data_IF_809664475589
#
_entry.id   IF_809664475589
#
_cell.length_a   1.000
_cell.length_b   1.000
_cell.length_c   1.000
_cell.angle_alpha   90.00
_cell.angle_beta   90.00
_cell.angle_gamma   90.00
#
_symmetry.space_group_name_H-M   'P 1'
#
loop_
_entity.id
_entity.type
_entity.pdbx_description
1 polymer ?
#
# COMPACT_ATOMS: atom_id res chain seq x y z
N UNK A 1 -30.77 -38.40 72.32
CA UNK A 1 -31.94 -37.48 71.74
C UNK A 1 -30.95 -36.10 70.60
N UNK A 2 -30.88 -36.38 69.48
CA UNK A 2 -30.60 -35.06 68.52
C UNK A 2 -29.72 -34.99 68.47
N UNK A 3 -29.24 -34.80 67.06
CA UNK A 3 -27.83 -34.40 66.51
C UNK A 3 -27.33 -32.71 66.42
N UNK A 4 -26.68 -31.97 65.82
CA UNK A 4 -26.04 -30.62 65.58
C UNK A 4 -24.46 -30.71 65.69
N UNK A 5 -23.51 -29.98 64.27
CA UNK A 5 -24.05 -29.78 63.10
C UNK A 5 -22.66 -29.99 62.25
N UNK A 6 -22.82 -30.09 61.17
CA UNK A 6 -21.11 -30.45 60.36
C UNK A 6 -21.25 -29.64 59.44
N UNK A 7 -20.77 -28.23 59.50
CA UNK A 7 -20.56 -27.24 58.72
C UNK A 7 -19.78 -27.55 57.80
N UNK A 8 -20.15 -27.89 56.79
CA UNK A 8 -19.18 -28.56 55.44
C UNK A 8 -19.45 -27.09 54.94
N UNK A 9 -18.03 -26.75 54.97
CA UNK A 9 -17.97 -25.46 53.75
C UNK A 9 -17.31 -26.07 52.45
N UNK A 10 -18.75 -25.93 51.65
CA UNK A 10 -18.75 -26.29 50.19
C UNK A 10 -18.28 -24.66 49.67
N UNK A 11 -16.65 -24.83 49.54
CA UNK A 11 -16.27 -23.95 48.65
C UNK A 11 -16.90 -24.15 47.11
N UNK A 12 -17.51 -23.19 46.60
CA UNK A 12 -18.13 -22.86 45.48
C UNK A 12 -17.03 -22.68 44.57
N UNK A 13 -15.94 -22.88 43.59
CA UNK A 13 -15.02 -22.60 42.73
C UNK A 13 -16.12 -22.72 41.49
N UNK A 14 -17.04 -21.59 41.55
CA UNK A 14 -17.43 -21.51 40.44
C UNK A 14 -16.91 -20.34 39.80
N UNK A 15 -15.79 -20.60 38.85
CA UNK A 15 -15.52 -19.52 37.90
C UNK A 15 -14.59 -20.41 36.92
N UNK A 16 -14.96 -21.47 36.23
CA UNK A 16 -14.80 -22.00 35.46
C UNK A 16 -15.87 -21.34 33.69
N UNK A 17 -15.94 -20.07 33.70
CA UNK A 17 -16.28 -19.58 32.32
C UNK A 17 -15.80 -20.71 31.50
N UNK A 18 -16.25 -21.28 30.62
CA UNK A 18 -16.16 -21.44 29.12
C UNK A 18 -15.26 -20.71 28.57
N UNK A 19 -13.49 -20.29 28.21
CA UNK A 19 -13.44 -19.70 28.14
C UNK A 19 -13.35 -19.70 26.56
N UNK A 20 -14.36 -18.83 26.08
CA UNK A 20 -14.16 -18.88 24.02
C UNK A 20 -13.15 -19.69 23.84
N UNK A 21 -14.18 -20.94 23.25
CA UNK A 21 -13.50 -21.71 22.39
C UNK A 21 -13.29 -21.78 21.05
N UNK A 22 -14.16 -21.36 20.49
CA UNK A 22 -14.81 -20.27 19.18
C UNK A 22 -13.13 -19.33 19.28
N UNK A 23 -12.36 -19.42 17.86
CA UNK A 23 -11.56 -18.90 17.65
C UNK A 23 -11.84 -17.37 17.18
N UNK A 24 -12.93 -17.06 17.91
CA UNK A 24 -14.22 -15.85 17.44
C UNK A 24 -13.19 -13.94 17.77
N UNK A 25 -12.36 -14.48 18.79
CA UNK A 25 -11.56 -13.20 19.30
C UNK A 25 -10.09 -14.22 19.80
N UNK A 26 -9.23 -12.97 18.77
CA UNK A 26 -7.64 -13.22 18.55
C UNK A 26 -7.53 -12.12 19.41
N UNK A 27 -8.15 -10.95 20.01
CA UNK A 27 -7.38 -9.70 20.56
C UNK A 27 -7.86 -8.68 19.25
N UNK A 28 -7.32 -7.54 19.81
CA UNK A 28 -7.03 -6.37 18.47
C UNK A 28 -6.14 -6.21 17.87
N UNK A 29 -6.56 -6.32 16.58
CA UNK A 29 -5.61 -6.07 15.51
C UNK A 29 -4.40 -5.23 15.17
N UNK A 30 -3.33 -5.91 15.22
CA UNK A 30 -2.38 -5.28 15.15
C UNK A 30 -2.06 -4.09 14.04
N UNK A 31 -2.69 -4.64 12.61
CA UNK A 31 -3.17 -4.02 11.00
C UNK A 31 -3.90 -4.75 10.81
N UNK A 32 -5.02 -4.15 9.78
CA UNK A 32 -5.92 -4.66 9.37
C UNK A 32 -5.81 -3.76 8.00
N UNK A 33 -5.66 -4.84 6.59
CA UNK A 33 -5.25 -4.87 4.97
C UNK A 33 -6.94 -5.27 4.62
N UNK A 34 -7.56 -3.97 4.16
CA UNK A 34 -8.91 -4.15 3.90
C UNK A 34 -9.15 -3.75 2.53
N UNK A 35 -9.57 -4.27 1.36
CA UNK A 35 -9.66 -3.51 0.06
C UNK A 35 -11.22 -4.21 -0.99
N UNK A 36 -10.77 -3.99 -1.83
CA UNK A 36 -11.75 -4.58 -2.92
C UNK A 36 -11.05 -6.13 -3.46
N UNK A 37 -11.67 -7.00 -4.21
CA UNK A 37 -11.27 -7.59 -5.32
C UNK A 37 -11.73 -7.33 -6.93
N UNK A 38 -10.46 -7.54 -7.00
CA UNK A 38 -11.10 -6.11 -8.84
C UNK A 38 -10.51 -7.64 -9.60
N UNK A 39 -10.86 -7.10 -11.45
CA UNK A 39 -10.58 -7.84 -12.79
C UNK A 39 -10.22 -6.74 -13.14
N UNK A 40 -8.65 -7.52 -13.91
CA UNK A 40 -8.24 -6.00 -15.15
C UNK A 40 -9.00 -6.56 -16.73
N UNK A 41 -9.54 -7.80 -16.21
CA UNK A 41 -9.96 -7.90 -18.03
C UNK A 41 -11.70 -9.07 -17.69
N UNK A 42 -12.08 -9.97 -18.52
CA UNK A 42 -12.91 -10.50 -19.06
C UNK A 42 -12.88 -11.08 -17.68
N UNK A 43 -13.83 -10.97 -17.01
CA UNK A 43 -13.99 -11.95 -15.31
C UNK A 43 -14.18 -13.54 -15.99
N UNK A 44 -13.54 -13.80 -15.58
CA UNK A 44 -13.14 -15.85 -15.32
C UNK A 44 -14.55 -15.94 -13.60
N UNK A 45 -14.90 -17.33 -14.18
CA UNK A 45 -16.05 -17.66 -13.33
C UNK A 45 -14.87 -18.48 -12.42
N UNK A 46 -14.83 -18.23 -11.58
CA UNK A 46 -14.28 -18.95 -10.56
C UNK A 46 -14.66 -19.71 -9.74
N UNK A 47 -14.65 -20.88 -9.84
CA UNK A 47 -15.55 -22.18 -9.29
C UNK A 47 -15.35 -22.47 -7.91
N UNK A 48 -13.77 -22.47 -7.39
CA UNK A 48 -13.13 -22.41 -6.32
C UNK A 48 -13.03 -21.62 -5.32
N UNK A 49 -12.79 -21.72 -4.16
CA UNK A 49 -12.73 -21.08 -3.29
C UNK A 49 -11.42 -20.13 -3.02
N UNK A 50 -11.44 -18.96 -3.15
CA UNK A 50 -10.68 -18.08 -3.38
C UNK A 50 -9.80 -17.76 -1.95
N UNK A 51 -8.77 -17.41 -1.37
CA UNK A 51 -7.84 -17.01 -0.37
C UNK A 51 -7.19 -15.60 -0.45
N UNK A 52 -7.46 -14.75 0.47
CA UNK A 52 -5.86 -13.84 0.50
C UNK A 52 -5.05 -14.57 1.71
N UNK A 53 -4.34 -13.49 1.25
CA UNK A 53 -2.63 -14.20 2.50
C UNK A 53 -1.99 -13.19 2.40
N UNK A 54 -1.18 -12.86 3.56
CA UNK A 54 0.34 -12.33 3.43
C UNK A 54 0.88 -13.18 2.99
N UNK A 55 2.40 -13.03 2.15
CA UNK A 55 3.17 -13.40 2.01
C UNK A 55 4.75 -13.00 2.08
N UNK A 56 5.57 -13.42 2.67
CA UNK A 56 6.67 -12.57 3.37
C UNK A 56 7.80 -12.97 2.46
N UNK A 57 8.33 -11.92 2.14
CA UNK A 57 9.36 -11.89 1.30
C UNK A 57 10.73 -12.48 2.17
N UNK A 58 11.70 -13.02 1.90
CA UNK A 58 13.36 -13.44 2.70
C UNK A 58 14.12 -12.70 2.71
N UNK A 59 14.01 -11.34 1.65
CA UNK A 59 15.04 -10.52 1.27
C UNK A 59 15.15 -9.24 1.45
N UNK A 60 16.56 -8.57 1.74
CA UNK A 60 16.79 -7.01 1.82
C UNK A 60 16.04 -6.44 0.81
N UNK A 61 14.65 -5.39 0.85
CA UNK A 61 14.28 -4.35 0.40
C UNK A 61 15.55 -3.59 -0.83
N UNK A 62 16.64 -3.59 -0.47
CA UNK A 62 17.76 -2.90 -1.51
C UNK A 62 17.73 -4.27 -3.01
N UNK A 63 17.14 -5.25 -2.46
CA UNK A 63 17.49 -6.57 -3.59
C UNK A 63 15.99 -6.82 -4.39
N UNK A 64 14.79 -6.03 -3.67
CA UNK A 64 13.47 -5.89 -4.49
C UNK A 64 13.93 -5.38 -5.63
N UNK A 65 14.71 -4.05 -6.00
CA UNK A 65 14.66 -3.44 -7.13
C UNK A 65 15.31 -4.09 -8.51
N UNK A 66 16.18 -5.49 -7.99
CA UNK A 66 16.89 -5.95 -9.01
C UNK A 66 15.71 -7.08 -9.56
N UNK A 67 15.27 -7.51 -8.04
CA UNK A 67 15.01 -9.48 -8.48
C UNK A 67 13.58 -8.92 -8.89
N UNK A 68 12.83 -7.61 -9.34
CA UNK A 68 11.65 -7.70 -9.51
C UNK A 68 11.36 -6.27 -11.09
N UNK A 69 12.55 -5.68 -11.69
CA UNK A 69 12.57 -4.84 -12.39
C UNK A 69 11.86 -5.00 -13.68
N UNK A 70 11.50 -6.42 -13.93
CA UNK A 70 9.95 -7.10 -15.02
C UNK A 70 9.26 -7.24 -14.36
N UNK A 71 8.42 -6.59 -15.08
CA UNK A 71 7.14 -6.93 -15.34
C UNK A 71 7.04 -8.58 -14.86
N UNK A 72 6.61 -8.86 -13.81
CA UNK A 72 6.73 -10.49 -13.69
C UNK A 72 5.41 -10.91 -13.44
N UNK A 73 4.69 -11.75 -14.84
CA UNK A 73 3.34 -12.36 -14.51
C UNK A 73 3.51 -12.99 -13.32
N UNK A 74 2.22 -12.80 -12.60
CA UNK A 74 1.51 -13.99 -11.43
C UNK A 74 2.36 -15.62 -11.79
N UNK A 75 2.28 -15.71 -13.16
CA UNK A 75 2.29 -17.19 -12.99
C UNK A 75 3.50 -17.94 -13.06
N UNK A 76 5.02 -16.58 -12.83
CA UNK A 76 5.98 -16.66 -13.07
C UNK A 76 6.88 -16.14 -11.61
N UNK A 77 5.97 -16.33 -10.59
CA UNK A 77 6.38 -15.56 -9.28
C UNK A 77 7.21 -16.73 -8.58
N UNK A 78 7.69 -17.88 -9.20
CA UNK A 78 8.93 -19.13 -9.31
C UNK A 78 9.61 -18.55 -9.89
N UNK A 79 9.88 -17.62 -10.84
CA UNK A 79 10.78 -17.25 -11.71
C UNK A 79 11.74 -16.03 -11.43
N UNK A 80 11.17 -15.01 -10.74
CA UNK A 80 11.52 -13.57 -10.26
C UNK A 80 13.05 -13.85 -10.34
N UNK A 81 13.89 -13.25 -10.73
CA UNK A 81 14.91 -13.19 -10.96
C UNK A 81 15.84 -13.20 -9.79
N UNK A 82 16.40 -14.30 -8.53
CA UNK A 82 16.79 -14.03 -7.41
C UNK A 82 15.87 -14.59 -6.57
N UNK A 83 14.47 -14.80 -6.93
CA UNK A 83 13.62 -16.16 -5.98
C UNK A 83 14.41 -17.11 -6.91
N UNK A 84 15.07 -17.72 -6.11
CA UNK A 84 15.68 -19.38 -6.60
C UNK A 84 14.22 -20.19 -6.09
N UNK A 85 14.14 -21.14 -7.15
CA UNK A 85 12.98 -21.91 -7.14
C UNK A 85 12.38 -22.97 -5.73
N UNK A 86 13.44 -22.60 -4.91
CA UNK A 86 13.54 -22.79 -2.95
C UNK A 86 13.46 -21.25 -2.45
N UNK A 87 13.32 -20.20 -2.92
CA UNK A 87 12.95 -18.64 -2.04
C UNK A 87 11.35 -19.21 -1.97
N UNK A 88 11.06 -19.70 -0.77
CA UNK A 88 9.56 -20.16 -0.49
C UNK A 88 9.17 -18.54 0.65
N UNK A 89 8.35 -18.20 -0.66
CA UNK A 89 7.60 -16.65 0.21
C UNK A 89 6.82 -17.43 1.41
N UNK A 90 6.79 -16.94 2.66
CA UNK A 90 6.80 -17.18 3.54
C UNK A 90 5.26 -16.84 3.92
N UNK A 91 4.06 -17.87 3.81
CA UNK A 91 2.59 -17.18 3.75
C UNK A 91 2.46 -17.17 5.72
N UNK A 92 1.76 -16.20 5.92
CA UNK A 92 1.34 -16.18 7.26
C UNK A 92 -0.09 -16.59 7.35
N UNK A 93 -0.37 -17.64 6.87
CA UNK A 93 -1.51 -18.70 7.50
C UNK A 93 -2.51 -18.41 8.09
N UNK A 94 -2.07 -18.01 9.38
CA UNK A 94 -2.93 -17.91 10.17
C UNK A 94 -3.61 -16.90 10.24
N UNK A 95 -3.44 -15.96 8.97
CA UNK A 95 -4.34 -14.68 8.60
C UNK A 95 -5.16 -14.54 7.33
N UNK A 96 -5.21 -16.13 6.97
CA UNK A 96 -5.61 -15.80 5.44
C UNK A 96 -6.97 -15.84 5.83
N UNK A 97 -7.52 -15.13 4.86
CA UNK A 97 -9.25 -15.12 4.50
C UNK A 97 -10.08 -15.86 3.40
N UNK A 98 -11.05 -16.60 3.76
CA UNK A 98 -11.93 -16.72 2.10
C UNK A 98 -12.42 -15.44 1.70
N UNK A 99 -12.17 -15.17 0.51
CA UNK A 99 -12.88 -14.30 -0.45
C UNK A 99 -13.84 -14.77 -1.28
N UNK A 100 -14.79 -13.79 -1.62
CA UNK A 100 -15.71 -13.89 -3.03
C UNK A 100 -15.45 -12.65 -3.84
N UNK A 101 -15.26 -13.14 -5.04
CA UNK A 101 -15.20 -12.10 -6.13
C UNK A 101 -16.28 -12.13 -7.23
N UNK A 102 -16.83 -10.40 -7.40
CA UNK A 102 -16.91 -9.97 -6.83
C UNK A 102 -16.33 -9.40 -5.36
N UNK A 103 -16.37 -8.74 -4.59
CA UNK A 103 -16.29 -8.65 -2.99
C UNK A 103 -15.40 -7.74 -2.36
N UNK A 104 -15.62 -7.40 -1.19
CA UNK A 104 -14.53 -6.96 -0.08
C UNK A 104 -13.66 -7.91 0.82
N UNK A 105 -12.48 -7.67 0.65
CA UNK A 105 -11.74 -8.08 1.71
C UNK A 105 -11.28 -7.57 3.17
N UNK A 106 -10.66 -7.84 4.16
CA UNK A 106 -10.15 -7.68 5.09
C UNK A 106 -9.50 -8.69 5.88
N UNK A 107 -7.96 -8.61 6.27
CA UNK A 107 -7.07 -9.14 6.36
C UNK A 107 -6.64 -8.60 7.74
N UNK A 108 -6.81 -9.91 8.64
CA UNK A 108 -6.85 -9.03 10.15
C UNK A 108 -5.38 -9.71 10.77
N UNK A 109 -4.19 -8.65 10.85
CA UNK A 109 -2.81 -9.14 11.54
C UNK A 109 -2.73 -9.16 12.99
N UNK A 110 -2.44 -10.34 13.76
CA UNK A 110 -2.73 -10.06 15.19
C UNK A 110 -1.16 -10.60 16.08
N UNK A 111 -0.37 -10.98 14.87
CA UNK A 111 1.00 -11.18 15.44
C UNK A 111 2.32 -10.41 14.13
N UNK A 112 3.63 -10.35 14.93
CA UNK A 112 4.44 -9.73 13.77
C UNK A 112 4.79 -11.32 13.09
N UNK A 113 5.25 -10.64 11.86
CA UNK A 113 5.72 -11.99 10.68
C UNK A 113 6.63 -13.20 11.51
N UNK A 114 6.59 -14.09 10.83
CA UNK A 114 6.90 -15.68 11.25
C UNK A 114 8.46 -15.11 11.50
N UNK A 115 9.12 -16.24 12.32
CA UNK A 115 11.32 -16.07 12.44
C UNK A 115 11.55 -16.47 11.40
N UNK A 116 10.60 -17.19 10.03
CA UNK A 116 10.88 -17.80 9.03
C UNK A 116 11.01 -16.98 7.73
N UNK A 117 10.40 -15.87 8.10
CA UNK A 117 10.53 -14.74 7.03
C UNK A 117 11.06 -13.52 7.36
N UNK A 118 12.07 -13.96 8.60
CA UNK A 118 13.46 -13.01 8.52
C UNK A 118 14.68 -12.54 7.94
N UNK A 119 14.94 -12.50 7.05
CA UNK A 119 16.61 -11.84 6.78
C UNK A 119 17.06 -11.66 7.90
N UNK A 120 18.30 -12.53 8.37
CA UNK A 120 18.92 -12.41 9.04
C UNK A 120 19.46 -10.70 9.34
N UNK A 121 19.02 -10.28 10.86
CA UNK A 121 19.25 -8.47 10.63
C UNK A 121 18.79 -7.76 10.14
N UNK A 122 17.34 -8.09 9.92
CA UNK A 122 16.35 -6.91 9.29
C UNK A 122 15.45 -6.35 10.24
N UNK A 123 15.78 -5.24 9.96
CA UNK A 123 15.13 -3.91 11.01
C UNK A 123 13.28 -3.81 9.96
N UNK A 124 13.13 -4.51 8.69
CA UNK A 124 12.38 -3.99 8.38
C UNK A 124 11.81 -5.39 7.56
N UNK A 125 10.59 -5.48 7.00
CA UNK A 125 10.43 -6.84 6.77
C UNK A 125 9.02 -6.41 5.53
N UNK A 126 9.30 -7.38 4.20
CA UNK A 126 7.85 -6.87 3.21
C UNK A 126 7.07 -8.20 3.65
N UNK A 127 6.01 -7.79 2.98
CA UNK A 127 4.72 -8.81 2.66
C UNK A 127 4.01 -8.30 1.15
N UNK A 128 3.81 -9.26 0.43
CA UNK A 128 3.16 -8.90 -0.26
C UNK A 128 1.58 -9.61 -0.11
N UNK A 129 0.77 -9.09 -0.83
CA UNK A 129 -0.65 -9.52 -0.40
C UNK A 129 -1.41 -10.29 -1.64
N UNK A 130 -0.98 -11.97 -1.82
CA UNK A 130 -1.80 -12.31 -3.25
C UNK A 130 -3.35 -13.12 -2.79
N UNK A 131 -3.53 -13.51 -3.49
CA UNK A 131 -5.11 -14.15 -3.93
C UNK A 131 -4.38 -15.72 -4.51
N UNK A 132 -4.85 -16.65 -3.99
CA UNK A 132 -4.94 -17.77 -4.36
C UNK A 132 -6.03 -18.44 -4.24
N UNK A 133 -6.67 -19.67 -5.15
CA UNK A 133 -7.21 -20.77 -5.70
C UNK A 133 -7.06 -21.94 -4.48
N UNK A 134 -7.89 -22.20 -3.22
CA UNK A 134 -7.49 -23.30 -2.60
C UNK A 134 -7.97 -24.56 -2.94
N UNK A 135 -7.03 -25.15 -4.12
CA UNK A 135 -7.77 -26.37 -5.19
C UNK A 135 -8.24 -27.53 -4.09
N UNK A 136 -7.50 -27.87 -3.39
CA UNK A 136 -7.23 -29.23 -2.50
C UNK A 136 -8.11 -29.06 -1.21
N UNK A 137 -8.53 -27.89 -0.57
CA UNK A 137 -9.60 -27.49 0.28
C UNK A 137 -8.36 -27.14 1.43
N UNK A 138 -7.11 -27.51 1.68
CA UNK A 138 -6.51 -27.52 2.47
C UNK A 138 -6.16 -25.92 3.47
N UNK A 139 -7.06 -25.12 2.66
CA UNK A 139 -6.63 -23.63 3.26
C UNK A 139 -5.30 -22.94 3.41
N UNK A 140 -4.40 -23.38 2.26
CA UNK A 140 -3.13 -22.77 2.28
C UNK A 140 -2.77 -23.16 0.95
N UNK A 141 -1.76 -22.02 0.36
CA UNK A 141 -1.13 -21.96 -1.05
C UNK A 141 -0.61 -23.39 -1.08
N UNK A 142 -1.02 -23.96 -2.36
CA UNK A 142 -0.18 -24.88 -3.18
C UNK A 142 0.64 -23.86 -4.48
N UNK A 143 1.81 -24.42 -4.79
CA UNK A 143 2.68 -23.76 -5.90
C UNK A 143 1.72 -24.32 -6.99
N UNK A 144 1.28 -22.48 -7.92
CA UNK A 144 0.27 -22.92 -9.05
C UNK A 144 -0.81 -22.38 -8.77
N UNK A 145 -1.49 -21.93 -7.73
CA UNK A 145 -2.57 -21.24 -6.82
C UNK A 145 -2.92 -19.91 -6.85
N UNK A 146 -1.94 -19.16 -7.18
CA UNK A 146 -1.77 -18.03 -6.95
C UNK A 146 -2.53 -17.11 -8.65
N UNK A 147 -3.68 -16.43 -8.26
CA UNK A 147 -4.80 -15.70 -9.07
C UNK A 147 -4.38 -14.40 -9.12
N UNK A 148 -3.97 -13.82 -8.18
CA UNK A 148 -3.75 -12.16 -8.27
C UNK A 148 -3.06 -11.94 -6.94
N UNK A 149 -3.17 -10.55 -6.88
CA UNK A 149 -2.28 -9.97 -5.44
C UNK A 149 -2.74 -8.25 -5.55
N UNK A 150 -2.26 -7.49 -4.58
CA UNK A 150 -2.21 -6.32 -4.58
C UNK A 150 -1.23 -5.45 -5.32
N UNK A 151 -1.19 -5.22 -6.71
CA UNK A 151 -0.73 -4.44 -7.96
C UNK A 151 0.66 -3.25 -7.45
N UNK A 152 0.08 -2.64 -6.08
CA UNK A 152 0.84 -1.94 -6.05
C UNK A 152 0.98 -1.20 -4.30
N UNK A 153 0.62 -2.09 -3.74
CA UNK A 153 0.80 -2.37 -1.99
C UNK A 153 1.70 -3.42 -1.83
N UNK A 154 2.42 -2.94 -1.02
CA UNK A 154 3.19 -3.87 -0.50
C UNK A 154 2.71 -3.48 1.66
N UNK A 155 2.90 -4.51 2.34
CA UNK A 155 2.73 -4.72 3.63
C UNK A 155 4.19 -4.49 4.39
N UNK A 156 4.51 -3.59 5.31
CA UNK A 156 5.76 -3.29 5.78
C UNK A 156 5.82 -3.81 7.11
N UNK A 157 6.48 -4.74 7.88
CA UNK A 157 6.36 -4.74 9.27
C UNK A 157 7.72 -4.14 9.66
N UNK A 158 8.27 -3.25 10.85
CA UNK A 158 9.30 -2.36 11.27
C UNK A 158 9.43 -2.43 12.87
N UNK A 159 10.87 -3.65 13.29
CA UNK A 159 10.48 -3.97 14.89
C UNK A 159 10.71 -2.57 15.24
N UNK A 160 11.21 -1.01 15.04
CA UNK A 160 11.12 -0.29 15.58
C UNK A 160 10.80 1.18 14.75
N UNK A 161 10.65 2.33 15.44
CA UNK A 161 10.75 3.11 14.48
C UNK A 161 12.35 3.29 14.10
N UNK A 162 11.64 4.09 12.46
CA UNK A 162 12.81 4.19 11.36
C UNK A 162 12.95 5.30 10.70
N UNK A 163 13.53 6.55 11.11
CA UNK A 163 13.50 7.99 10.89
C UNK A 163 13.30 8.20 9.20
N UNK A 164 12.77 8.90 8.48
CA UNK A 164 12.44 9.47 7.17
C UNK A 164 14.18 9.36 6.15
N UNK A 165 14.94 9.61 7.13
CA UNK A 165 16.34 9.84 6.50
C UNK A 165 17.33 8.54 6.95
N UNK A 166 16.39 7.36 7.54
CA UNK A 166 17.30 6.25 7.93
C UNK A 166 17.73 5.83 6.20
N UNK A 167 18.76 4.60 6.10
CA UNK A 167 19.05 4.35 5.15
C UNK A 167 18.28 2.68 4.92
N UNK A 168 17.72 2.45 5.80
CA UNK A 168 17.32 1.04 5.89
C UNK A 168 15.29 1.29 5.62
N UNK A 169 14.68 2.68 5.41
CA UNK A 169 13.70 3.05 5.47
C UNK A 169 13.91 3.41 3.52
N UNK A 170 12.59 2.63 3.08
CA UNK A 170 12.56 2.91 1.84
C UNK A 170 11.46 3.46 1.85
N UNK A 171 10.29 4.03 2.28
CA UNK A 171 9.62 4.80 2.54
C UNK A 171 9.83 6.38 2.59
N UNK A 172 10.82 7.04 2.02
CA UNK A 172 11.00 8.47 2.35
C UNK A 172 10.31 9.35 3.65
N UNK A 173 9.44 8.36 4.46
CA UNK A 173 8.75 9.49 5.31
C UNK A 173 9.13 8.46 6.67
N UNK A 174 8.84 9.14 7.82
CA UNK A 174 9.20 8.57 9.42
C UNK A 174 8.61 7.03 9.55
N UNK A 175 8.38 5.88 9.60
CA UNK A 175 8.09 4.83 9.49
C UNK A 175 8.02 4.34 11.34
N UNK A 176 6.72 4.46 12.01
CA UNK A 176 6.97 4.05 13.14
C UNK A 176 7.17 2.29 13.26
N UNK A 177 7.31 1.08 14.43
CA UNK A 177 7.10 0.07 14.33
C UNK A 177 5.51 -0.36 14.19
N UNK A 178 5.96 -1.86 14.10
CA UNK A 178 4.72 -2.07 13.68
C UNK A 178 4.25 -2.41 12.17
N UNK A 179 3.08 -2.22 12.36
CA UNK A 179 3.02 -2.50 10.26
C UNK A 179 2.74 -1.59 9.94
N UNK A 180 2.45 -1.12 8.01
CA UNK A 180 2.25 -0.03 7.75
C UNK A 180 2.09 -1.13 6.09
N UNK A 181 0.66 -0.37 5.55
CA UNK A 181 0.78 -0.67 4.11
C UNK A 181 1.04 0.73 3.33
N UNK A 182 2.19 0.58 2.47
CA UNK A 182 2.70 1.13 1.55
C UNK A 182 2.76 1.49 0.41
N UNK A 183 2.48 2.23 -0.72
CA UNK A 183 2.17 2.18 -2.23
C UNK A 183 3.47 2.21 -3.20
N UNK A 184 3.61 1.22 -3.88
CA UNK A 184 4.82 1.15 -5.17
C UNK A 184 5.12 2.30 -6.32
N UNK A 185 5.93 2.63 -6.74
CA UNK A 185 7.44 2.41 -5.85
C UNK A 185 7.66 3.33 -4.39
N UNK A 186 8.37 2.20 -4.10
CA UNK A 186 9.37 2.81 -2.99
C UNK A 186 10.41 4.16 -3.63
N UNK A 187 11.05 4.95 -2.53
CA UNK A 187 11.96 5.71 -2.64
C UNK A 187 13.25 5.58 -2.29
N UNK A 188 13.84 4.43 -1.91
CA UNK A 188 14.93 3.71 -1.41
C UNK A 188 16.07 4.79 -1.23
N UNK A 189 16.31 4.82 -0.20
CA UNK A 189 18.02 6.01 -0.02
C UNK A 189 18.25 7.53 -0.97
N UNK A 190 16.66 7.92 -0.65
CA UNK A 190 16.58 9.40 -1.66
C UNK A 190 15.55 9.68 -0.47
N UNK A 191 16.24 11.15 -0.08
CA UNK A 191 15.39 11.85 0.90
C UNK A 191 14.32 12.49 0.03
N UNK A 192 12.79 12.22 0.90
CA UNK A 192 11.70 13.24 -0.12
C UNK A 192 11.98 14.58 -0.35
N UNK A 193 11.94 15.44 -1.66
CA UNK A 193 12.12 16.47 -1.72
C UNK A 193 11.43 17.60 -1.50
N UNK A 194 11.98 18.59 -0.33
CA UNK A 194 11.26 19.15 0.40
C UNK A 194 10.60 20.41 -0.61
N UNK A 195 9.26 20.20 0.10
CA UNK A 195 8.32 21.03 -0.77
C UNK A 195 8.52 22.50 -1.09
N UNK A 196 9.58 22.99 -2.10
CA UNK A 196 9.39 24.43 -2.60
C UNK A 196 8.45 24.92 -3.10
N UNK A 197 8.04 25.59 -2.44
CA UNK A 197 7.18 26.82 -3.54
C UNK A 197 7.23 27.26 -4.77
N UNK A 198 7.36 27.25 -5.66
CA UNK A 198 7.92 27.95 -6.76
C UNK A 198 7.66 29.54 -5.98
N UNK A 199 8.67 29.86 -6.04
CA UNK A 199 8.53 31.91 -5.20
C UNK A 199 8.07 32.55 -6.37
N UNK A 200 8.11 31.97 -7.39
CA UNK A 200 7.74 32.87 -8.62
C UNK A 200 6.02 33.19 -8.99
N UNK A 201 5.64 31.74 -8.69
CA UNK A 201 3.91 31.75 -8.77
C UNK A 201 2.69 31.98 -8.16
N UNK A 202 3.72 31.09 -6.46
CA UNK A 202 3.32 31.69 -5.33
C UNK A 202 2.05 30.93 -5.45
N UNK A 203 2.13 29.81 -5.85
CA UNK A 203 1.12 28.75 -6.09
C UNK A 203 1.37 27.61 -5.07
N UNK A 204 0.53 27.18 -4.00
CA UNK A 204 0.95 25.79 -3.51
C UNK A 204 -0.08 24.32 -4.33
N UNK A 205 0.91 24.21 -5.03
CA UNK A 205 0.20 22.67 -5.81
C UNK A 205 0.66 21.50 -4.64
N UNK A 206 -0.57 20.81 -4.99
CA UNK A 206 -1.29 19.86 -4.30
C UNK A 206 -0.96 19.85 -2.07
N UNK A 207 -1.50 20.89 -2.00
CA UNK A 207 -1.81 21.78 -0.35
C UNK A 207 -3.08 21.35 -0.73
N UNK A 208 -3.87 21.11 0.52
CA UNK A 208 -5.37 20.68 0.72
C UNK A 208 -6.25 22.00 0.75
N UNK A 209 -7.02 22.27 0.61
CA UNK A 209 -7.70 23.43 -0.13
C UNK A 209 -9.55 23.37 0.46
N UNK A 210 -10.58 24.38 0.75
CA UNK A 210 -11.73 24.47 0.97
C UNK A 210 -12.10 25.65 -0.28
N UNK A 211 -11.40 25.70 -0.76
CA UNK A 211 -12.01 27.16 -1.39
C UNK A 211 -10.79 27.84 -2.21
N UNK A 212 -11.22 28.91 -3.22
CA UNK A 212 -10.04 29.46 -3.95
C UNK A 212 -9.49 30.64 -3.01
N UNK A 213 -8.11 31.29 -3.34
CA UNK A 213 -8.03 32.23 -2.82
C UNK A 213 -6.40 32.08 -2.32
N UNK A 214 -5.88 33.32 -2.18
CA UNK A 214 -4.85 33.60 -1.98
C UNK A 214 -4.25 32.81 -0.33
N UNK A 215 -4.70 32.46 0.25
CA UNK A 215 -4.39 32.14 1.43
C UNK A 215 -4.98 30.40 1.72
N UNK A 216 -5.66 30.00 0.41
CA UNK A 216 -5.58 28.55 0.15
C UNK A 216 -4.60 27.90 -0.69
N UNK A 217 -4.93 28.19 -2.06
CA UNK A 217 -3.72 27.88 -2.65
C UNK A 217 -2.84 28.89 -3.59
N UNK A 218 -2.93 30.15 -3.03
CA UNK A 218 -1.92 31.15 -3.64
C UNK A 218 -2.72 32.27 -4.63
N UNK A 219 -1.87 33.02 -5.62
CA UNK A 219 -2.06 34.30 -6.12
C UNK A 219 -3.06 33.51 -7.31
N UNK A 220 -2.44 32.23 -8.30
CA UNK A 220 -2.89 31.72 -9.30
C UNK A 220 -3.46 30.32 -9.05
N UNK A 221 -3.44 29.69 -7.85
CA UNK A 221 -4.07 28.71 -7.48
C UNK A 221 -5.46 28.05 -7.33
N UNK A 222 -5.31 27.69 -8.00
CA UNK A 222 -7.40 27.19 -7.88
C UNK A 222 -7.55 25.65 -7.00
N UNK A 223 -8.63 25.83 -6.16
CA UNK A 223 -8.74 24.82 -5.32
C UNK A 223 -9.88 23.62 -6.18
N UNK A 224 -9.50 22.32 -6.23
CA UNK A 224 -10.32 21.03 -6.85
C UNK A 224 -10.82 20.42 -5.69
N UNK A 225 -12.26 20.49 -5.81
CA UNK A 225 -12.72 19.41 -5.07
C UNK A 225 -13.19 17.95 -5.67
N UNK A 226 -12.79 17.74 -6.67
CA UNK A 226 -13.29 16.92 -8.01
C UNK A 226 -12.02 16.92 -9.14
N UNK A 227 -12.35 15.62 -9.34
CA UNK A 227 -11.31 15.70 -10.27
C UNK A 227 -12.28 14.47 -11.75
N UNK A 228 -12.00 14.40 -12.75
CA UNK A 228 -12.27 13.33 -13.44
C UNK A 228 -12.58 11.83 -12.89
N UNK A 229 -11.65 11.46 -11.65
CA UNK A 229 -12.30 10.11 -11.68
C UNK A 229 -12.57 10.13 -9.98
N UNK A 230 -13.06 11.37 -9.59
CA UNK A 230 -13.72 11.64 -8.49
C UNK A 230 -13.78 12.32 -7.44
N UNK A 231 -14.12 12.58 -6.55
CA UNK A 231 -13.84 13.49 -5.29
C UNK A 231 -12.60 13.67 -4.95
N UNK A 232 -12.14 14.41 -4.39
CA UNK A 232 -10.66 15.04 -4.48
C UNK A 232 -10.50 15.00 -2.35
N UNK A 233 -10.34 14.47 -1.92
CA UNK A 233 -10.46 14.45 -0.48
C UNK A 233 -9.29 15.87 0.39
N UNK A 234 -10.31 16.70 1.15
CA UNK A 234 -9.97 18.39 1.59
C UNK A 234 -9.39 18.71 0.33
N UNK A 235 -9.97 18.62 -0.84
CA UNK A 235 -9.96 19.43 -2.08
C UNK A 235 -7.90 19.76 -2.57
N UNK A 236 -7.48 20.26 -3.76
CA UNK A 236 -6.53 19.97 -4.05
C UNK A 236 -5.71 21.05 -4.70
N UNK A 237 -5.04 22.05 -4.53
CA UNK A 237 -4.51 23.03 -5.27
C UNK A 237 -3.81 22.84 -6.52
N UNK A 238 -4.79 23.35 -7.42
CA UNK A 238 -3.60 22.78 -9.08
C UNK A 238 -3.46 24.60 -9.34
N UNK A 239 -2.68 24.48 -10.57
CA UNK A 239 -2.64 25.64 -11.44
C UNK A 239 -3.51 25.15 -12.59
N UNK A 240 -4.61 26.28 -13.20
CA UNK A 240 -5.18 26.24 -14.54
C UNK A 240 -4.12 26.45 -15.66
N UNK A 241 -4.02 25.59 -16.78
CA UNK A 241 -2.95 26.20 -17.65
C UNK A 241 -3.60 27.44 -17.86
N UNK A 242 -5.16 27.91 -18.59
CA UNK A 242 -5.31 28.99 -19.17
C UNK A 242 -4.90 30.51 -18.17
N UNK A 243 -4.51 30.01 -16.34
CA UNK A 243 -4.53 31.22 -15.85
C UNK A 243 -2.60 31.55 -15.91
N UNK A 244 -2.28 30.63 -16.72
CA UNK A 244 -0.63 30.92 -16.10
C UNK A 244 -0.08 32.31 -17.55
N UNK A 245 0.59 32.96 -17.04
CA UNK A 245 1.11 33.79 -18.00
C UNK A 245 1.85 33.41 -18.93
N UNK A 246 1.48 33.84 -19.91
CA UNK A 246 2.36 33.69 -21.03
C UNK A 246 3.76 34.13 -21.23
N UNK A 247 3.93 34.77 -20.41
CA UNK A 247 5.56 35.34 -19.53
C UNK A 247 5.94 34.02 -18.88
N UNK A 248 5.33 33.05 -18.11
CA UNK A 248 5.75 32.67 -17.09
C UNK A 248 6.02 31.10 -17.68
N UNK A 249 6.93 30.46 -17.20
CA UNK A 249 6.69 29.11 -17.05
C UNK A 249 6.34 28.29 -15.86
N UNK A 250 5.49 26.89 -16.27
CA UNK A 250 5.28 26.20 -14.88
C UNK A 250 5.96 25.42 -13.99
N UNK A 251 5.15 25.38 -13.11
CA UNK A 251 6.17 25.02 -11.69
C UNK A 251 7.22 24.09 -11.80
N UNK A 252 8.22 24.08 -11.48
CA UNK A 252 9.38 22.84 -12.05
C UNK A 252 8.59 21.51 -11.54
N UNK A 253 8.29 21.35 -10.32
CA UNK A 253 7.62 20.14 -10.32
C UNK A 253 6.55 19.99 -10.37
N UNK A 254 5.60 19.96 -11.58
CA UNK A 254 4.21 19.96 -12.00
C UNK A 254 4.50 19.07 -13.62
N UNK A 255 2.96 18.54 -13.49
CA UNK A 255 2.58 18.02 -14.40
C UNK A 255 1.47 18.37 -14.76
N UNK A 256 0.98 18.47 -16.22
CA UNK A 256 -0.02 18.80 -17.10
C UNK A 256 -0.51 17.83 -17.00
N UNK A 257 -2.01 17.69 -16.89
CA UNK A 257 -3.46 16.56 -16.47
C UNK A 257 -4.41 17.20 -17.30
N UNK A 258 -5.57 16.60 -17.90
CA UNK A 258 -6.50 17.10 -18.07
C UNK A 258 -7.54 16.99 -16.67
N UNK A 259 -8.08 17.91 -16.36
CA UNK A 259 -9.19 17.67 -14.74
C UNK A 259 -10.61 18.34 -15.17
N UNK A 260 -12.00 18.22 -14.52
CA UNK A 260 -13.43 18.41 -14.63
C UNK A 260 -13.52 19.26 -13.36
N UNK A 261 -14.05 20.84 -13.76
CA UNK A 261 -14.55 21.35 -12.41
C UNK A 261 -15.79 21.81 -13.62
N UNK A 262 -16.88 21.59 -12.24
CA UNK A 262 -18.20 22.18 -12.78
C UNK A 262 -19.09 21.75 -14.10
N UNK A 263 -18.28 20.42 -14.14
CA UNK A 263 -18.41 19.66 -15.53
C UNK A 263 -17.88 20.55 -16.73
N UNK A 264 -16.45 21.21 -17.02
CA UNK A 264 -15.87 21.51 -17.97
C UNK A 264 -14.61 20.92 -17.75
N UNK A 265 -14.30 20.14 -18.48
CA UNK A 265 -12.56 19.41 -18.85
C UNK A 265 -12.29 21.05 -18.92
N UNK A 266 -10.65 20.81 -18.27
CA UNK A 266 -9.86 21.64 -18.07
C UNK A 266 -8.39 20.98 -18.24
N UNK A 267 -7.21 21.64 -18.42
CA UNK A 267 -6.20 21.39 -18.31
C UNK A 267 -5.35 22.26 -17.21
N UNK A 268 -4.92 21.52 -16.18
CA UNK A 268 -4.17 22.16 -14.89
C UNK A 268 -2.78 21.15 -15.04
N UNK A 269 -1.98 22.08 -14.21
CA UNK A 269 -1.32 21.93 -13.63
C UNK A 269 -0.96 20.95 -12.25
N UNK A 270 -0.55 20.28 -12.24
CA UNK A 270 -0.64 19.36 -10.48
C UNK A 270 0.58 18.91 -10.39
N UNK A 271 0.89 19.05 -9.19
CA UNK A 271 2.35 18.92 -8.37
C UNK A 271 2.89 17.28 -9.00
N UNK A 272 3.65 17.06 -9.82
CA UNK A 272 4.76 15.74 -9.95
C UNK A 272 4.89 14.79 -8.69
N UNK A 273 5.39 14.06 -9.07
CA UNK A 273 5.96 12.59 -8.29
C UNK A 273 6.18 11.61 -8.39
N UNK A 274 7.61 11.04 -7.95
CA UNK A 274 8.37 9.95 -8.32
C UNK A 274 7.51 8.57 -7.50
N UNK A 275 7.06 8.95 -6.47
CA UNK A 275 6.90 7.44 -5.26
C UNK A 275 5.52 8.25 -4.58
N UNK A 276 4.94 7.58 -3.67
CA UNK A 276 3.55 8.23 -3.13
C UNK A 276 4.17 9.08 -2.23
N UNK A 277 5.54 8.81 -1.17
CA UNK A 277 5.84 9.73 -0.26
C UNK A 277 6.19 11.06 -1.05
N UNK A 278 6.08 11.71 -2.11
CA UNK A 278 6.33 12.51 -2.81
C UNK A 278 4.53 13.40 -2.39
N UNK A 279 3.71 12.68 -2.06
CA UNK A 279 2.46 12.95 -2.38
C UNK A 279 1.83 13.38 -0.60
N UNK A 280 0.71 13.94 -0.60
CA UNK A 280 -0.12 14.68 1.48
C UNK A 280 -0.31 12.99 1.37
N UNK A 281 -1.00 12.64 2.73
CA UNK A 281 -1.55 11.75 3.10
C UNK A 281 -3.22 11.82 2.29
N UNK A 282 -3.47 10.58 1.72
CA UNK A 282 -4.40 10.26 1.47
C UNK A 282 -4.17 10.03 0.30
N UNK A 283 -3.02 10.90 -0.54
CA UNK A 283 -3.32 10.54 -1.92
C UNK A 283 -1.64 9.61 -2.28
N UNK A 284 -1.67 9.06 -3.70
CA UNK A 284 -0.59 8.20 -4.00
C UNK A 284 -0.13 8.81 -5.44
N UNK A 285 1.37 8.51 -5.93
CA UNK A 285 1.97 8.82 -7.05
C UNK A 285 1.50 8.07 -8.15
N UNK A 286 0.08 8.36 -9.26
CA UNK A 286 -0.10 7.83 -9.90
C UNK A 286 0.05 8.47 -11.45
N UNK A 287 0.67 7.76 -12.12
CA UNK A 287 1.23 8.42 -13.51
C UNK A 287 2.25 9.65 -13.74
N UNK A 288 2.71 9.28 -12.52
CA UNK A 288 3.49 10.85 -12.06
C UNK A 288 2.73 11.87 -11.16
N UNK A 289 1.62 11.82 -11.14
CA UNK A 289 1.06 13.26 -10.23
C UNK A 289 0.60 12.36 -9.08
N UNK A 290 0.39 13.28 -8.09
CA UNK A 290 -0.39 13.34 -6.61
C UNK A 290 -1.80 12.86 -6.82
N UNK A 291 -2.71 12.02 -6.90
CA UNK A 291 -3.91 11.75 -7.29
C UNK A 291 -4.41 11.05 -6.08
N UNK A 292 -5.79 11.13 -5.93
CA UNK A 292 -6.63 10.20 -4.22
C UNK A 292 -5.76 8.77 -4.37
N UNK A 293 -5.75 8.37 -3.26
CA UNK A 293 -5.43 6.83 -3.39
C UNK A 293 -6.13 6.28 -3.44
N UNK A 294 -6.13 5.02 -4.24
CA UNK A 294 -7.31 3.89 -4.92
C UNK A 294 -7.60 3.80 -3.53
N UNK A 295 -8.52 3.01 -3.56
CA UNK A 295 -8.68 1.59 -2.13
C UNK A 295 -7.90 0.67 -2.87
N UNK A 296 -7.37 -0.11 -1.76
CA UNK A 296 -6.71 -1.36 -1.89
C UNK A 296 -7.00 -2.26 -2.73
N UNK A 297 -6.55 -3.16 -3.54
CA UNK A 297 -7.35 -3.52 -4.45
C UNK A 297 -6.48 -5.31 -4.75
N UNK A 298 -6.90 -6.14 -4.61
CA UNK A 298 -6.67 -7.43 -4.83
C UNK A 298 -7.06 -7.51 -6.44
N UNK A 299 -6.35 -7.77 -7.25
CA UNK A 299 -6.60 -7.76 -9.12
C UNK A 299 -6.42 -9.34 -9.28
N UNK A 300 -7.27 -10.06 -9.72
CA UNK A 300 -7.39 -11.03 -10.23
C UNK A 300 -6.75 -11.15 -11.84
N UNK A 301 -5.83 -12.57 -12.30
CA UNK A 301 -4.56 -12.00 -13.14
C UNK A 301 -4.01 -10.43 -13.09
N UNK A 302 -3.77 -9.96 -12.69
CA UNK A 302 -2.80 -8.74 -12.23
C UNK A 302 -1.80 -9.51 -12.13
N UNK A 303 -0.80 -8.95 -12.54
CA UNK A 303 0.88 -9.03 -12.20
C UNK A 303 0.90 -8.29 -10.90
N UNK A 304 1.81 -9.20 -10.23
CA UNK A 304 2.44 -8.19 -9.37
C UNK A 304 3.78 -7.25 -10.01
N UNK A 305 3.18 -6.37 -10.26
CA UNK A 305 3.77 -5.10 -10.76
C UNK A 305 4.73 -4.66 -9.86
N UNK A 306 6.08 -4.75 -9.19
CA UNK A 306 7.00 -4.61 -8.46
C UNK A 306 7.51 -3.78 -9.27
N UNK A 307 6.79 -2.57 -10.24
CA UNK A 307 8.36 -1.89 -11.30
C UNK A 307 8.54 -1.26 -10.19
N UNK A 308 9.73 -1.30 -10.28
CA UNK A 308 11.47 -0.89 -9.33
C UNK A 308 11.16 -0.69 -7.77
N UNK A 309 10.89 -1.48 -6.86
CA UNK A 309 10.76 -1.27 -5.61
C UNK A 309 11.71 0.09 -5.21
N UNK A 310 12.74 0.42 -5.77
CA UNK A 310 13.06 1.70 -5.80
C UNK A 310 13.03 2.40 -6.86
N UNK A 311 12.19 3.48 -6.84
CA UNK A 311 12.12 3.99 -7.96
C UNK A 311 13.76 5.25 -8.57
N UNK A 312 14.94 5.17 -8.11
CA UNK A 312 15.99 5.62 -8.10
C UNK A 312 17.23 4.67 -8.70
N UNK A 313 16.66 3.39 -9.39
CA UNK A 313 17.86 2.86 -9.42
C UNK A 313 17.32 2.89 -10.99
N UNK A 314 16.37 3.76 -11.93
CA UNK A 314 16.20 4.00 -13.29
C UNK A 314 16.68 5.40 -13.77
N UNK A 315 16.82 6.35 -12.94
CA UNK A 315 16.93 7.35 -14.13
C UNK A 315 18.36 7.71 -13.55
N UNK A 316 19.43 7.41 -13.12
CA UNK A 316 21.05 7.34 -13.59
C UNK A 316 21.32 6.95 -14.63
N UNK A 317 20.46 5.99 -15.27
CA UNK A 317 20.44 5.09 -16.77
C UNK A 317 20.29 6.08 -17.82
N UNK A 318 19.15 6.83 -17.33
CA UNK A 318 18.58 7.55 -18.84
C UNK A 318 18.84 9.03 -19.13
N UNK A 319 19.41 9.39 -17.79
CA UNK A 319 20.12 11.02 -18.20
C UNK A 319 21.20 10.77 -18.60
N UNK A 320 21.85 9.80 -18.71
CA UNK A 320 23.21 9.39 -19.23
C UNK A 320 23.49 8.88 -20.39
N UNK A 321 22.15 8.92 -21.20
CA UNK A 321 21.25 8.65 -22.91
C UNK A 321 21.22 9.29 -23.52
N UNK A 322 21.00 10.88 -23.28
CA UNK A 322 20.92 12.05 -23.73
C UNK A 322 22.00 12.84 -24.31
N UNK A 323 22.59 13.27 -25.53
CA UNK A 323 23.19 14.15 -25.83
C UNK A 323 23.45 15.29 -25.83
#
# INVERSE_FOLDING_TARGET
MRPCLLAAALAVTVGCGDGLLDQQYQGEPMFTFAGQVASDGAQPVYVAPLRAAVFWLPYDPTQLGAAFAERTPIDRLDRLPGLDANAHLVEQATIAVAVRFPGVFSINIFAPPPAEAIATDARLRFGVVLLYEDRDGDERMTPGEVVGAAPRQLVLFADQDLAADDTHNPTGAALPAGYAAVDLPLRCGVPSPEYDLDPMLDVRLGAACTGDGMDACGALGTCLTADLDGPLPDGYCVLLKDDLPTTAQPPLTSALIETERDGNELEAWYRECMTSADCRPAYTCQQHVCLPAPAPALVLNGAVEVEAACAASHESESRQRSP
#
